data_IF_725368161831
#
_entry.id   IF_725368161831
#
_cell.length_a   1.000
_cell.length_b   1.000
_cell.length_c   1.000
_cell.angle_alpha   90.00
_cell.angle_beta   90.00
_cell.angle_gamma   90.00
#
_symmetry.space_group_name_H-M   'P 1'
#
loop_
_entity.id
_entity.type
_entity.pdbx_description
1 polymer ?
#
# COMPACT_ATOMS: atom_id res chain seq x y z
N UNK A 1 -6.33 22.11 -24.29
CA UNK A 1 -6.43 21.49 -23.12
C UNK A 1 -7.21 20.20 -23.44
N UNK A 2 -7.32 19.92 -24.19
CA UNK A 2 -8.19 18.52 -24.75
C UNK A 2 -6.61 17.64 -24.95
N UNK A 3 -5.63 17.97 -25.41
CA UNK A 3 -4.40 17.45 -25.43
C UNK A 3 -3.63 16.79 -24.03
N UNK A 4 -3.47 17.55 -22.88
CA UNK A 4 -3.28 17.42 -21.31
C UNK A 4 -4.56 16.73 -20.71
N UNK A 5 -5.51 16.35 -21.04
CA UNK A 5 -6.41 15.75 -20.49
C UNK A 5 -6.36 14.04 -21.07
N UNK A 6 -5.95 13.98 -22.00
CA UNK A 6 -5.33 12.96 -22.43
C UNK A 6 -4.41 11.76 -21.75
N UNK A 7 -3.07 12.76 -21.62
CA UNK A 7 -2.14 12.19 -20.96
C UNK A 7 -2.01 11.48 -19.75
N UNK A 8 -3.41 12.31 -18.54
CA UNK A 8 -3.76 11.73 -17.36
C UNK A 8 -3.01 10.63 -16.96
N UNK A 9 -4.41 9.45 -17.50
CA UNK A 9 -4.19 8.34 -17.28
C UNK A 9 -2.50 7.68 -17.55
N UNK A 10 -2.10 8.12 -18.28
CA UNK A 10 -0.38 7.96 -18.78
C UNK A 10 0.13 8.36 -17.57
N UNK A 11 0.56 9.19 -16.97
CA UNK A 11 1.10 10.02 -16.14
C UNK A 11 0.85 9.50 -14.67
N UNK A 12 -0.62 9.11 -14.30
CA UNK A 12 -1.03 8.20 -13.69
C UNK A 12 -0.15 6.76 -13.77
N UNK A 13 -0.43 5.71 -14.82
CA UNK A 13 0.16 4.68 -14.86
C UNK A 13 1.87 4.88 -14.65
N UNK A 14 2.41 5.71 -14.54
CA UNK A 14 3.92 6.15 -14.65
C UNK A 14 4.42 6.67 -13.57
N UNK A 15 3.29 7.02 -12.33
CA UNK A 15 3.55 7.49 -11.17
C UNK A 15 3.64 5.90 -10.19
N UNK A 16 2.20 5.41 -10.76
CA UNK A 16 2.09 4.10 -9.94
C UNK A 16 3.32 2.99 -10.15
N UNK A 17 3.74 3.08 -11.33
CA UNK A 17 5.05 2.00 -11.73
C UNK A 17 6.06 2.84 -10.36
N UNK A 18 6.69 4.13 -10.28
CA UNK A 18 6.99 4.43 -9.95
C UNK A 18 7.06 4.32 -8.65
N UNK A 19 6.18 4.74 -7.95
CA UNK A 19 5.45 4.19 -6.71
C UNK A 19 5.77 2.52 -6.15
N UNK A 20 5.76 1.96 -7.52
CA UNK A 20 6.22 0.27 -7.01
C UNK A 20 7.22 -0.02 -6.82
N UNK A 21 8.34 0.19 -7.54
CA UNK A 21 9.43 0.69 -7.18
C UNK A 21 10.13 0.91 -5.81
N UNK A 22 9.71 2.11 -5.76
CA UNK A 22 10.18 2.71 -4.42
C UNK A 22 9.42 1.85 -2.73
N UNK A 23 8.26 1.17 -2.88
CA UNK A 23 7.31 0.51 -2.22
C UNK A 23 8.20 -0.46 -1.84
N UNK A 24 8.67 -0.88 -3.51
CA UNK A 24 9.46 -2.35 -2.73
C UNK A 24 10.93 -2.14 -2.32
N UNK A 25 11.73 -0.87 -2.30
CA UNK A 25 12.34 -0.40 -2.07
C UNK A 25 12.35 -0.59 -0.62
N UNK A 26 11.32 0.05 -0.01
CA UNK A 26 11.43 0.08 1.48
C UNK A 26 10.63 -0.74 1.68
N UNK A 27 9.64 -1.47 1.70
CA UNK A 27 8.67 -2.42 2.25
C UNK A 27 9.39 -4.09 1.73
N UNK A 28 10.07 -4.14 1.23
CA UNK A 28 11.08 -5.58 0.85
C UNK A 28 12.55 -5.20 1.36
N UNK A 29 12.73 -4.50 0.80
CA UNK A 29 14.86 -4.22 0.86
C UNK A 29 15.46 -3.52 2.11
N UNK A 30 14.33 -2.45 2.49
CA UNK A 30 14.67 -1.96 3.51
C UNK A 30 14.37 -2.90 5.09
N UNK A 31 12.95 -2.91 4.86
CA UNK A 31 12.00 -3.37 6.24
C UNK A 31 12.36 -5.08 6.17
N UNK A 32 12.52 -5.70 5.12
CA UNK A 32 13.15 -7.33 5.32
C UNK A 32 13.99 -7.32 5.45
N UNK A 33 14.50 -7.03 4.56
CA UNK A 33 16.40 -7.58 3.85
C UNK A 33 17.13 -7.05 5.06
N UNK A 34 17.52 -5.63 4.44
CA UNK A 34 18.73 -4.94 5.39
C UNK A 34 18.56 -4.87 6.21
N UNK A 35 17.23 -4.09 7.64
CA UNK A 35 16.59 -4.03 8.78
C UNK A 35 16.33 -5.29 9.55
N UNK A 36 15.64 -5.88 8.88
CA UNK A 36 14.75 -7.20 9.49
C UNK A 36 13.25 -6.86 10.30
N UNK A 37 13.47 -5.60 10.21
CA UNK A 37 12.37 -4.75 10.80
C UNK A 37 11.28 -5.94 11.92
N UNK A 38 10.94 -6.87 10.78
CA UNK A 38 9.75 -8.52 11.18
C UNK A 38 10.60 -9.37 12.45
N UNK A 39 12.16 -9.44 12.63
CA UNK A 39 12.67 -10.41 13.48
C UNK A 39 12.92 -8.88 14.75
N UNK A 40 12.41 -8.22 14.73
CA UNK A 40 12.55 -7.56 15.93
C UNK A 40 11.29 -7.49 16.68
N UNK A 41 11.21 -7.26 18.35
CA UNK A 41 10.44 -7.03 19.01
C UNK A 41 9.95 -5.61 18.93
N UNK A 42 10.60 -4.46 18.99
CA UNK A 42 10.72 -3.46 19.26
C UNK A 42 9.74 -2.75 17.77
N UNK A 43 9.87 -3.26 16.75
CA UNK A 43 9.22 -3.26 15.10
C UNK A 43 8.11 -4.04 15.26
N UNK A 44 7.49 -4.62 16.16
CA UNK A 44 6.47 -5.59 15.97
C UNK A 44 5.10 -4.56 15.31
N UNK A 45 4.97 -3.94 16.34
CA UNK A 45 3.58 -3.17 16.35
C UNK A 45 3.24 -1.99 15.21
N UNK A 46 5.06 -1.47 14.22
CA UNK A 46 4.87 -1.11 13.41
C UNK A 46 4.81 -1.85 11.53
N UNK A 47 5.80 -3.06 12.22
CA UNK A 47 5.44 -4.63 11.06
C UNK A 47 4.10 -4.51 10.77
N UNK A 48 3.23 -4.13 11.89
CA UNK A 48 1.32 -4.59 11.92
C UNK A 48 0.79 -3.61 10.95
N UNK A 49 1.14 -2.37 11.38
CA UNK A 49 0.79 -1.39 10.82
C UNK A 49 0.91 -1.34 9.27
N UNK A 50 2.16 -1.57 8.79
CA UNK A 50 2.58 -1.39 7.35
C UNK A 50 1.89 -3.02 7.08
N UNK A 51 2.07 -3.82 7.55
CA UNK A 51 1.19 -5.28 7.12
C UNK A 51 -0.31 -4.49 6.61
N UNK A 52 -1.14 -3.84 7.51
CA UNK A 52 -2.31 -3.35 7.36
C UNK A 52 -2.24 -2.28 6.54
N UNK A 53 -1.66 -1.64 6.03
CA UNK A 53 -1.58 -0.88 4.64
C UNK A 53 -0.92 -1.63 3.42
N UNK A 54 -0.21 -2.65 3.53
CA UNK A 54 0.34 -3.37 2.26
C UNK A 54 -1.05 -4.14 1.85
N UNK A 55 -2.16 -5.11 2.80
CA UNK A 55 -3.13 -5.13 2.85
C UNK A 55 -4.19 -4.60 2.33
N UNK A 56 -4.76 -3.19 2.48
CA UNK A 56 -5.40 -2.07 2.41
C UNK A 56 -5.09 -2.30 0.88
N UNK A 57 -3.86 -1.91 0.58
CA UNK A 57 -3.90 -1.38 -0.83
C UNK A 57 -3.99 -2.01 -2.12
N UNK A 58 -4.11 -3.33 -1.88
CA UNK A 58 -4.29 -4.17 -2.91
C UNK A 58 -5.49 -4.18 -4.09
N UNK A 59 -6.97 -4.44 -2.86
CA UNK A 59 -7.96 -3.37 -3.67
C UNK A 59 -8.03 -2.22 -3.91
N UNK A 60 -7.56 -1.68 -2.95
CA UNK A 60 -7.68 -0.38 -3.58
C UNK A 60 -6.84 0.06 -5.09
N UNK A 61 -5.82 -0.63 -5.44
CA UNK A 61 -4.92 -0.28 -6.75
C UNK A 61 -6.56 -1.68 -7.57
N UNK A 62 -6.80 -2.60 -7.61
CA UNK A 62 -7.54 -3.37 -8.30
C UNK A 62 -8.42 -2.79 -8.57
N UNK A 63 -9.54 -1.81 -7.50
CA UNK A 63 -10.64 -1.11 -7.59
C UNK A 63 -10.09 0.09 -8.88
N UNK A 64 -9.38 1.00 -8.47
CA UNK A 64 -9.10 2.14 -9.53
C UNK A 64 -8.72 1.74 -10.55
N UNK A 65 -7.23 0.81 -11.18
CA UNK A 65 -6.51 0.82 -12.12
C UNK A 65 -6.98 -0.31 -13.07
N UNK A 66 -7.35 -2.02 -12.28
CA UNK A 66 -7.55 -2.96 -13.36
C UNK A 66 -9.24 -2.61 -13.33
N UNK A 67 -10.20 -2.67 -12.40
CA UNK A 67 -11.34 -2.80 -12.51
C UNK A 67 -12.14 -1.77 -13.42
N UNK A 68 -13.12 -1.79 -14.12
CA UNK A 68 -14.29 -0.17 -14.94
C UNK A 68 -14.74 -0.18 -13.37
N UNK A 69 -14.51 1.76 -13.86
CA UNK A 69 -15.47 2.47 -12.71
C UNK A 69 -16.60 2.67 -12.66
N UNK A 70 -17.09 1.99 -11.78
CA UNK A 70 -18.40 2.65 -10.83
C UNK A 70 -18.25 3.49 -9.99
N UNK A 71 -19.61 4.36 -9.96
CA UNK A 71 -19.79 5.09 -8.67
C UNK A 71 -19.56 4.69 -7.21
N UNK A 72 -19.98 2.42 -7.35
CA UNK A 72 -19.87 1.84 -6.11
C UNK A 72 -18.31 1.61 -6.06
N UNK A 73 -17.71 0.82 -6.66
CA UNK A 73 -16.36 0.78 -7.18
C UNK A 73 -15.26 2.27 -6.43
N UNK A 74 -15.73 3.46 -6.93
CA UNK A 74 -15.20 4.85 -6.71
C UNK A 74 -15.09 4.94 -5.25
N UNK A 75 -16.24 5.48 -4.58
CA UNK A 75 -16.53 5.18 -3.40
C UNK A 75 -15.84 3.94 -2.46
N UNK A 76 -16.21 2.71 -2.69
CA UNK A 76 -15.04 1.72 -2.10
C UNK A 76 -13.71 2.22 -2.28
N UNK A 77 -13.31 2.23 -3.03
CA UNK A 77 -11.92 3.04 -3.49
C UNK A 77 -11.40 4.28 -2.29
N UNK A 78 -12.31 4.87 -2.33
CA UNK A 78 -11.65 6.24 -1.32
C UNK A 78 -11.78 5.91 0.28
N UNK A 79 -13.19 5.09 0.31
CA UNK A 79 -12.79 4.72 1.41
C UNK A 79 -12.06 3.76 2.06
N UNK A 80 -11.19 2.97 1.34
CA UNK A 80 -10.34 2.34 1.28
C UNK A 80 -8.78 2.96 1.66
N UNK A 81 -8.48 4.20 1.26
CA UNK A 81 -7.66 5.20 0.62
C UNK A 81 -7.74 5.80 2.39
N UNK A 82 -8.53 6.17 2.23
CA UNK A 82 -8.62 7.02 3.87
C UNK A 82 -8.29 5.84 5.03
N UNK A 83 -8.78 4.50 5.04
CA UNK A 83 -8.19 3.40 6.04
C UNK A 83 -6.60 3.29 5.76
N UNK A 84 -6.30 3.41 4.44
CA UNK A 84 -4.96 3.31 4.55
C UNK A 84 -3.59 4.71 4.70
N UNK A 85 -4.54 5.76 4.66
CA UNK A 85 -4.05 6.96 5.11
C UNK A 85 -3.80 7.13 7.13
N UNK A 86 -5.33 6.66 7.16
CA UNK A 86 -5.20 5.83 8.89
C UNK A 86 -4.45 5.41 9.51
N UNK A 87 -3.89 3.66 8.75
CA UNK A 87 -2.66 2.99 9.03
C UNK A 87 -1.87 3.81 8.95
N UNK A 88 -1.28 4.42 7.73
CA UNK A 88 0.20 4.85 7.53
C UNK A 88 0.24 5.96 8.64
N UNK A 89 -0.31 6.76 9.01
CA UNK A 89 -0.43 7.97 10.33
C UNK A 89 0.23 7.28 12.24
N UNK A 90 -0.70 5.69 11.73
CA UNK A 90 0.03 4.89 13.28
C UNK A 90 1.18 4.33 12.64
N UNK A 91 1.65 3.88 11.19
CA UNK A 91 3.01 3.50 11.17
C UNK A 91 3.74 4.22 11.51
N UNK A 92 4.15 5.76 11.15
CA UNK A 92 4.81 6.94 10.96
C UNK A 92 5.12 6.79 12.71
N UNK A 93 3.91 6.97 13.37
CA UNK A 93 4.23 7.15 14.98
C UNK A 93 4.71 6.08 15.41
N UNK A 94 4.73 4.26 15.19
CA UNK A 94 5.59 3.70 15.45
C UNK A 94 6.85 3.47 15.18
N UNK A 95 7.33 3.67 14.24
CA UNK A 95 8.85 4.12 13.34
C UNK A 95 10.01 4.63 14.26
N UNK A 96 9.65 5.70 15.07
CA UNK A 96 10.16 5.78 16.12
C UNK A 96 10.56 4.73 17.34
N UNK A 97 9.98 3.66 17.80
CA UNK A 97 10.15 3.35 18.86
C UNK A 97 11.07 1.78 18.16
N UNK A 98 10.93 1.87 16.75
CA UNK A 98 11.29 0.56 16.27
C UNK A 98 12.89 0.55 15.70
N UNK A 99 13.16 2.24 15.12
CA UNK A 99 14.44 2.23 15.24
C UNK A 99 14.94 2.80 16.64
N UNK A 100 14.88 2.72 17.30
CA UNK A 100 15.51 3.45 18.57
C UNK A 100 16.77 2.94 19.09
N UNK A 101 17.01 1.51 18.71
CA UNK A 101 18.47 0.73 18.73
C UNK A 101 19.03 0.70 17.44
N UNK A 102 18.52 1.03 16.25
CA UNK A 102 19.30 1.26 15.30
C UNK A 102 19.69 2.62 14.80
N UNK A 103 19.66 3.51 15.87
CA UNK A 103 20.76 4.38 15.83
C UNK A 103 19.16 5.72 15.24
N UNK A 104 18.28 5.38 15.14
CA UNK A 104 17.02 6.05 15.08
C UNK A 104 16.84 6.32 13.63
N UNK A 105 15.71 7.21 12.88
CA UNK A 105 15.16 6.64 11.61
C UNK A 105 16.50 7.91 10.97
N UNK A 106 16.63 6.82 9.45
CA UNK A 106 17.47 8.04 8.79
C UNK A 106 16.99 8.85 7.85
N UNK A 107 18.07 9.58 7.84
CA UNK A 107 17.34 10.91 6.71
C UNK A 107 16.65 10.25 5.17
N UNK A 108 17.58 9.14 4.87
CA UNK A 108 17.02 8.35 3.52
C UNK A 108 16.01 7.45 3.33
N UNK A 109 15.49 6.59 4.36
CA UNK A 109 14.56 5.97 4.87
C UNK A 109 12.99 7.32 4.88
N UNK A 110 13.30 7.94 5.42
CA UNK A 110 12.40 9.35 5.29
C UNK A 110 11.64 9.50 4.03
N UNK A 111 12.95 10.26 3.47
CA UNK A 111 12.92 10.43 2.13
C UNK A 111 11.99 9.39 0.87
N UNK A 112 12.44 7.96 1.14
CA UNK A 112 11.69 6.56 0.76
C UNK A 112 10.42 6.59 1.21
N UNK A 113 10.26 6.79 1.83
CA UNK A 113 8.80 7.08 2.77
C UNK A 113 8.00 8.08 1.95
N UNK A 114 8.40 9.26 1.66
CA UNK A 114 7.84 10.44 1.58
C UNK A 114 7.82 10.59 0.04
N UNK A 115 8.67 9.60 -0.86
CA UNK A 115 8.78 9.73 -2.49
C UNK A 115 7.74 8.71 -3.00
N UNK A 116 7.66 7.50 -1.88
CA UNK A 116 6.14 6.20 -2.26
C UNK A 116 4.83 6.89 -2.01
N UNK A 117 4.63 7.60 -0.34
CA UNK A 117 3.06 8.41 -0.35
C UNK A 117 2.73 9.61 -1.67
N UNK A 118 3.96 10.13 -2.32
CA UNK A 118 3.90 11.46 -3.23
C UNK A 118 3.51 10.87 -4.62
N UNK A 119 4.49 9.63 -4.80
CA UNK A 119 3.97 9.05 -6.29
C UNK A 119 2.60 8.22 -6.08
N UNK A 120 2.68 7.76 -4.66
CA UNK A 120 0.75 7.28 -5.01
C UNK A 120 -0.27 8.01 -5.04
N UNK A 121 0.22 9.45 -4.40
CA UNK A 121 -1.32 10.33 -4.54
C UNK A 121 -0.79 11.01 -5.64
N UNK A 122 -0.07 11.16 -6.40
CA UNK A 122 -0.05 11.58 -7.78
C UNK A 122 -1.15 10.31 -8.84
N UNK A 123 -0.10 9.20 -8.71
CA UNK A 123 -1.11 7.88 -9.23
C UNK A 123 -2.44 8.11 -9.25
N UNK A 124 -3.54 8.33 -8.37
CA UNK A 124 -4.79 8.21 -7.75
C UNK A 124 -5.37 9.44 -8.19
N UNK A 125 -4.74 10.59 -7.55
CA UNK A 125 -4.63 12.43 -8.51
C UNK A 125 -5.01 12.48 -9.66
N UNK A 126 -4.18 11.43 -10.49
CA UNK A 126 -3.76 11.89 -12.03
C UNK A 126 -5.47 10.66 -12.57
N UNK A 127 -5.24 9.97 -11.76
CA UNK A 127 -5.95 8.67 -12.48
C UNK A 127 -7.80 9.13 -11.89
N UNK A 128 -8.15 9.83 -10.79
CA UNK A 128 -9.81 10.24 -10.66
C UNK A 128 -9.77 11.41 -11.49
N UNK A 129 -8.81 12.08 -11.54
CA UNK A 129 -8.91 13.52 -12.77
C UNK A 129 -8.97 13.25 -13.92
N UNK A 130 -8.45 12.07 -14.74
CA UNK A 130 -8.81 11.53 -15.89
C UNK A 130 -10.49 11.29 -16.07
N UNK A 131 -10.96 10.69 -14.58
CA UNK A 131 -12.20 10.64 -15.47
C UNK A 131 -13.40 11.28 -14.96
N UNK A 132 -14.46 11.40 -16.14
CA UNK A 132 -15.77 12.47 -16.00
C UNK A 132 -16.21 12.31 -14.98
N UNK A 133 -16.68 13.53 -13.99
CA UNK A 133 -17.34 13.54 -12.89
C UNK A 133 -18.48 12.85 -13.05
N UNK A 134 -19.17 12.61 -13.73
CA UNK A 134 -20.74 11.60 -13.82
C UNK A 134 -20.21 10.38 -13.02
N UNK A 135 -18.93 9.93 -13.14
CA UNK A 135 -18.86 8.41 -13.22
C UNK A 135 -19.38 8.33 -11.10
N UNK A 136 -19.28 9.25 -10.54
CA UNK A 136 -19.20 9.53 -9.01
C UNK A 136 -20.99 9.12 -9.02
N UNK A 137 -21.93 9.54 -9.36
CA UNK A 137 -22.81 9.24 -9.44
C UNK A 137 -24.07 8.26 -9.05
N UNK A 138 -24.68 8.00 -8.05
CA UNK A 138 -24.96 6.68 -7.92
C UNK A 138 -26.17 6.82 -8.28
N UNK A 139 -26.86 7.53 -8.73
CA UNK A 139 -28.41 7.97 -9.17
C UNK A 139 -28.16 6.90 -11.02
N UNK A 140 -27.08 6.00 -11.21
CA UNK A 140 -27.16 4.70 -12.09
C UNK A 140 -26.70 5.04 -13.62
N UNK A 141 -26.52 6.34 -13.77
CA UNK A 141 -25.60 6.76 -14.92
C UNK A 141 -24.78 5.83 -15.38
N UNK A 142 -25.08 5.15 -16.54
CA UNK A 142 -23.58 4.32 -17.12
C UNK A 142 -22.70 5.41 -17.57
N UNK A 143 -21.83 5.48 -17.47
CA UNK A 143 -20.90 6.03 -18.23
C UNK A 143 -19.94 4.63 -18.56
N UNK A 144 -19.18 5.12 -20.06
CA UNK A 144 -18.57 4.39 -20.87
C UNK A 144 -17.43 4.54 -20.80
N UNK A 145 -16.64 4.30 -19.59
CA UNK A 145 -15.25 4.41 -19.64
C UNK A 145 -14.50 4.38 -20.41
N UNK A 146 -13.20 4.41 -20.95
CA UNK A 146 -11.98 4.46 -21.63
C UNK A 146 -11.05 4.66 -21.23
N UNK A 147 -9.99 4.02 -20.35
CA UNK A 147 -9.24 3.84 -19.53
C UNK A 147 -7.90 3.48 -20.84
N UNK A 148 -6.97 3.77 -21.21
CA UNK A 148 -5.77 2.89 -22.05
C UNK A 148 -5.54 1.65 -21.68
N UNK A 149 -5.37 0.58 -22.38
CA UNK A 149 -5.70 -0.89 -21.80
C UNK A 149 -4.04 -0.72 -20.41
N UNK A 150 -2.91 -0.12 -21.12
CA UNK A 150 -1.32 0.06 -20.52
C UNK A 150 -1.65 0.18 -19.30
N UNK A 151 -2.57 1.32 -18.97
CA UNK A 151 -3.02 1.63 -17.74
C UNK A 151 -3.34 0.29 -16.80
N UNK A 152 -4.26 -0.63 -17.19
CA UNK A 152 -5.09 -1.75 -16.75
C UNK A 152 -3.82 -2.45 -16.41
N UNK A 153 -2.91 -2.84 -17.10
CA UNK A 153 -2.01 -4.07 -17.38
C UNK A 153 -0.83 -3.06 -16.17
N UNK A 154 -0.51 -2.09 -16.11
CA UNK A 154 -0.05 -1.58 -15.04
C UNK A 154 -0.54 -1.93 -13.94
N UNK A 155 -1.64 -1.49 -13.23
CA UNK A 155 -2.38 -1.81 -12.24
C UNK A 155 -2.37 -3.26 -11.81
N UNK A 156 -2.63 -4.18 -12.72
CA UNK A 156 -2.75 -5.43 -12.63
C UNK A 156 -1.15 -5.96 -12.38
N UNK A 157 -0.24 -5.52 -12.87
CA UNK A 157 1.31 -5.95 -12.22
C UNK A 157 1.96 -5.67 -11.20
N UNK A 158 1.16 -4.41 -10.58
CA UNK A 158 1.67 -3.78 -9.54
C UNK A 158 0.45 -3.99 -8.51
N UNK A 159 -0.77 -5.06 -8.40
CA UNK A 159 -1.88 -5.56 -7.67
C UNK A 159 -0.95 -6.90 -7.45
N UNK A 160 -0.87 -7.52 -8.41
CA UNK A 160 -0.04 -9.11 -8.10
C UNK A 160 1.41 -8.30 -7.33
N UNK A 161 2.32 -7.99 -7.69
CA UNK A 161 3.67 -7.63 -6.80
C UNK A 161 2.52 -7.14 -5.40
N UNK A 162 1.82 -6.27 -5.12
CA UNK A 162 1.49 -6.06 -3.90
C UNK A 162 1.11 -6.89 -3.06
N UNK A 163 0.29 -8.05 -3.94
CA UNK A 163 -0.50 -9.01 -3.19
C UNK A 163 0.71 -10.13 -2.97
N UNK A 164 1.78 -10.34 -3.28
CA UNK A 164 2.77 -11.03 -3.31
C UNK A 164 3.87 -10.16 -1.44
N UNK A 165 3.92 -9.36 -1.69
CA UNK A 165 4.07 -8.43 -0.87
C UNK A 165 3.26 -8.52 0.32
N UNK A 166 2.13 -8.35 0.68
CA UNK A 166 1.05 -8.64 1.23
C UNK A 166 0.92 -9.53 2.03
N UNK A 167 0.78 -10.87 1.22
CA UNK A 167 1.02 -12.29 2.01
C UNK A 167 2.43 -12.48 2.12
N UNK A 168 3.50 -12.29 2.26
CA UNK A 168 4.36 -12.04 2.85
C UNK A 168 4.65 -11.81 4.37
N UNK A 169 4.01 -10.19 4.01
CA UNK A 169 4.11 -9.09 5.47
C UNK A 169 3.33 -10.45 6.40
N UNK A 170 2.02 -10.28 5.79
CA UNK A 170 1.03 -11.28 6.51
C UNK A 170 2.01 -12.69 7.26
N UNK A 171 2.60 -13.17 7.03
CA UNK A 171 3.51 -14.34 7.18
C UNK A 171 4.06 -14.12 8.40
N UNK A 172 4.84 -12.81 7.78
CA UNK A 172 6.15 -12.89 8.50
C UNK A 172 5.50 -12.08 9.78
N UNK A 173 3.94 -11.23 10.01
CA UNK A 173 3.67 -10.82 11.15
C UNK A 173 3.16 -12.30 11.86
N UNK A 174 2.41 -13.28 11.51
CA UNK A 174 2.20 -14.41 11.96
C UNK A 174 3.60 -15.03 13.25
N UNK A 175 4.47 -15.42 11.66
CA UNK A 175 5.73 -16.31 12.00
C UNK A 175 6.56 -15.92 13.51
N UNK A 176 6.21 -14.12 13.40
CA UNK A 176 7.28 -13.35 14.16
C UNK A 176 6.33 -12.44 15.65
N UNK A 177 4.97 -12.65 15.71
CA UNK A 177 4.76 -12.49 16.66
C UNK A 177 4.96 -12.81 18.29
N UNK A 178 5.72 -11.50 19.06
CA UNK A 178 6.09 -11.99 20.03
C UNK A 178 5.10 -12.49 21.18
N UNK A 179 3.73 -12.60 20.84
CA UNK A 179 2.79 -13.02 22.32
C UNK A 179 2.80 -14.66 21.38
N UNK A 180 2.92 -15.35 20.43
CA UNK A 180 2.93 -16.29 20.16
C UNK A 180 4.05 -17.35 20.70
N UNK A 181 5.61 -16.22 20.39
CA UNK A 181 6.57 -17.28 20.78
C UNK A 181 6.81 -17.28 22.30
N UNK A 182 5.77 -16.66 23.33
CA UNK A 182 5.80 -16.56 24.82
C UNK A 182 4.63 -17.34 25.42
N UNK A 183 3.83 -18.29 24.52
CA UNK A 183 3.35 -19.71 24.89
C UNK A 183 4.28 -20.69 25.75
N UNK A 184 3.96 -20.87 27.20
CA UNK A 184 4.93 -21.60 27.61
C UNK A 184 5.03 -22.86 27.72
N UNK A 185 5.46 -23.92 27.28
CA UNK A 185 5.21 -25.49 27.37
C UNK A 185 4.87 -25.98 28.30
N UNK A 186 3.51 -25.46 28.46
CA UNK A 186 2.60 -26.32 28.95
C UNK A 186 2.19 -27.74 28.89
N UNK A 187 3.28 -28.51 28.66
CA UNK A 187 3.03 -29.63 28.82
C UNK A 187 4.27 -31.32 29.15
N UNK A 188 4.83 -31.51 30.19
CA UNK A 188 5.93 -32.25 30.13
C UNK A 188 6.42 -32.11 31.80
N UNK A 189 5.82 -32.04 33.16
CA UNK A 189 5.90 -32.77 34.37
C UNK A 189 5.08 -33.19 35.17
N UNK A 190 5.01 -34.04 35.27
CA UNK A 190 3.85 -34.19 36.85
C UNK A 190 3.05 -36.01 36.70
N UNK A 191 3.79 -36.76 36.32
CA UNK A 191 3.74 -37.99 37.05
C UNK A 191 3.92 -39.32 36.71
#
# INVERSE_FOLDING_TARGET
>A
MLELASLLPYLAAASLMLFGMVAAIDGVWLHLWKLRLHTRAASFVEHLWHTASAVLFVPTVALLFVWHATAGRLWLAMALLLAIHIVELFDVRAERESRRELGGLSRAELSIHVLALVSRTAAISLLLLSRPAAIWSLAGVQVRETVPSIVADVGAAITLGATAIAVLHVGFAALYCPQCRRRPAMAGGGA
#
